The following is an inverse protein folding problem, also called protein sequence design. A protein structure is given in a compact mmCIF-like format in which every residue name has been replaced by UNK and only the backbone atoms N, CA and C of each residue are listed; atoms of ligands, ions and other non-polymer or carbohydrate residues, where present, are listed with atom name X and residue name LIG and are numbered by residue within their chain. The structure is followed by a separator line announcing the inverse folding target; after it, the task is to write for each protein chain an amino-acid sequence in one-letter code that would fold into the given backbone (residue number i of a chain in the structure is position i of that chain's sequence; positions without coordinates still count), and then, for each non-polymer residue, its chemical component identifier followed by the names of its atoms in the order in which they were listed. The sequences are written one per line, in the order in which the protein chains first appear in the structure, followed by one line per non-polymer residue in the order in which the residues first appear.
data_IF_956830891972
#
_entry.id   IF_956830891972
#
_cell.length_a   1.000
_cell.length_b   1.000
_cell.length_c   1.000
_cell.angle_alpha   90.00
_cell.angle_beta   90.00
_cell.angle_gamma   90.00
#
_symmetry.space_group_name_H-M   'P 1'
#
loop_
_entity.id
_entity.type
_entity.pdbx_description
1 polymer ?
#
# COMPACT_ATOMS: atom_id res chain seq x y z
N UNK A 1 34.06 -45.79 8.05
CA UNK A 1 32.48 -45.83 7.89
C UNK A 1 31.79 -44.54 8.06
N UNK A 2 31.69 -43.66 7.18
CA UNK A 2 30.52 -42.72 7.08
C UNK A 2 29.33 -42.63 6.14
N UNK A 3 28.30 -42.98 6.18
CA UNK A 3 27.30 -43.10 4.71
C UNK A 3 27.61 -41.25 4.39
N UNK A 4 27.43 -41.52 3.04
CA UNK A 4 27.32 -40.24 2.17
C UNK A 4 25.80 -40.02 2.05
N UNK A 5 25.54 -38.86 2.14
CA UNK A 5 23.75 -38.05 2.44
C UNK A 5 23.26 -38.46 1.27
N UNK A 6 21.46 -39.31 1.15
CA UNK A 6 20.98 -39.36 0.17
C UNK A 6 20.63 -38.25 -0.76
N UNK A 7 20.88 -38.43 -1.85
CA UNK A 7 20.18 -37.47 -3.04
C UNK A 7 18.71 -37.58 -3.14
N UNK A 8 18.43 -35.95 -2.83
CA UNK A 8 16.58 -35.76 -3.00
C UNK A 8 16.50 -35.48 -4.79
N UNK A 9 15.04 -36.18 -5.08
CA UNK A 9 15.00 -36.25 -6.57
C UNK A 9 14.12 -34.93 -6.79
N UNK A 10 14.48 -35.01 -8.12
CA UNK A 10 13.76 -33.53 -8.54
C UNK A 10 12.13 -33.59 -8.64
N UNK A 11 11.87 -31.91 -8.37
CA UNK A 11 10.65 -31.52 -8.11
C UNK A 11 9.43 -32.18 -9.25
N UNK A 12 8.32 -32.68 -9.35
CA UNK A 12 7.62 -33.06 -10.35
C UNK A 12 6.97 -31.63 -10.31
N UNK A 13 7.02 -31.10 -11.93
CA UNK A 13 6.35 -29.63 -12.52
C UNK A 13 4.86 -29.54 -12.02
N UNK A 14 4.04 -30.33 -11.61
CA UNK A 14 2.82 -30.52 -10.85
C UNK A 14 2.88 -29.60 -9.54
N UNK A 15 4.20 -29.59 -8.41
CA UNK A 15 4.41 -29.10 -7.31
C UNK A 15 5.13 -27.67 -7.76
N UNK A 16 5.22 -27.39 -8.25
CA UNK A 16 6.07 -25.52 -8.66
C UNK A 16 4.57 -25.44 -9.28
N UNK A 17 3.59 -25.93 -10.12
CA UNK A 17 2.03 -25.29 -10.02
C UNK A 17 1.47 -24.45 -9.06
N UNK A 18 1.60 -25.49 -8.23
CA UNK A 18 0.59 -25.82 -7.06
C UNK A 18 1.58 -24.25 -6.33
N UNK A 19 2.74 -23.88 -6.20
CA UNK A 19 3.53 -23.39 -5.27
C UNK A 19 3.22 -21.83 -5.63
N UNK A 20 3.07 -21.95 -6.80
CA UNK A 20 3.02 -20.29 -8.16
C UNK A 20 2.00 -20.68 -8.00
N UNK A 21 0.59 -21.26 -8.05
CA UNK A 21 -0.86 -20.91 -7.91
C UNK A 21 -1.06 -20.53 -6.03
N UNK A 22 -0.22 -20.93 -4.93
CA UNK A 22 -0.70 -20.50 -3.80
C UNK A 22 0.02 -18.78 -3.51
N UNK A 23 1.21 -18.63 -4.02
CA UNK A 23 1.52 -17.27 -4.34
C UNK A 23 0.26 -16.28 -5.11
N UNK A 24 -0.08 -17.01 -6.13
CA UNK A 24 -1.42 -16.17 -6.51
C UNK A 24 -3.08 -16.00 -5.81
N UNK A 25 -2.44 -16.64 -4.93
CA UNK A 25 -3.98 -16.61 -3.86
C UNK A 25 -4.18 -15.77 -2.97
N UNK A 26 -2.81 -14.70 -2.57
CA UNK A 26 -3.09 -14.19 -1.49
C UNK A 26 -3.26 -12.51 -2.33
N UNK A 27 -3.63 -12.87 -4.04
CA UNK A 27 -3.27 -11.26 -4.39
C UNK A 27 -5.28 -10.98 -4.73
N UNK A 28 -5.99 -11.63 -4.52
CA UNK A 28 -6.99 -11.03 -4.92
C UNK A 28 -8.49 -10.72 -4.15
N UNK A 29 -7.38 -10.74 -2.76
CA UNK A 29 -8.55 -9.84 -1.79
C UNK A 29 -8.50 -8.13 -1.79
N UNK A 30 -7.35 -7.91 -2.24
CA UNK A 30 -7.69 -6.47 -2.17
C UNK A 30 -9.04 -6.06 -3.14
N UNK A 31 -10.06 -6.24 -2.86
CA UNK A 31 -11.02 -5.90 -3.66
C UNK A 31 -10.93 -4.28 -3.61
N UNK A 32 -10.75 -3.86 -4.85
CA UNK A 32 -10.78 -2.21 -5.34
C UNK A 32 -12.40 -1.63 -4.72
N UNK A 33 -12.49 -1.16 -3.03
CA UNK A 33 -12.49 -0.19 -2.99
C UNK A 33 -12.05 0.86 -3.37
N UNK A 34 -12.25 1.86 -4.34
CA UNK A 34 -12.47 3.07 -5.02
C UNK A 34 -13.56 3.79 -4.43
N UNK A 35 -13.02 4.16 -2.86
CA UNK A 35 -14.35 5.29 -2.78
C UNK A 35 -13.93 6.64 -3.74
N UNK A 36 -15.40 6.28 -4.76
CA UNK A 36 -15.29 7.63 -5.68
C UNK A 36 -14.57 8.84 -5.06
N UNK A 37 -14.06 9.63 -5.30
CA UNK A 37 -13.69 10.88 -4.61
C UNK A 37 -14.67 11.82 -3.75
N UNK A 38 -13.56 11.76 -2.63
CA UNK A 38 -13.47 13.20 -2.27
C UNK A 38 -12.50 14.26 -3.17
N UNK A 39 -12.70 13.90 -4.36
CA UNK A 39 -12.16 14.81 -5.47
C UNK A 39 -13.01 16.09 -5.56
N UNK A 40 -14.31 16.46 -5.14
CA UNK A 40 -14.57 17.33 -4.43
C UNK A 40 -14.40 17.89 -3.11
N UNK A 41 -13.34 18.37 -2.99
CA UNK A 41 -13.26 19.65 -2.70
C UNK A 41 -11.79 20.36 -3.28
N UNK A 42 -11.75 21.14 -3.66
CA UNK A 42 -10.67 22.41 -4.29
C UNK A 42 -10.82 22.60 -2.87
N UNK A 43 -10.21 22.40 -1.42
CA UNK A 43 -10.41 23.32 -0.40
C UNK A 43 -8.75 23.07 -0.96
N UNK A 44 -8.37 24.73 -0.71
CA UNK A 44 -7.29 25.17 -0.93
C UNK A 44 -6.43 24.35 -0.75
N UNK A 45 -5.27 23.63 -2.08
CA UNK A 45 -4.57 22.21 -1.52
C UNK A 45 -3.47 22.31 -0.58
N UNK A 46 -3.36 23.48 -0.14
CA UNK A 46 -2.64 24.22 0.85
C UNK A 46 -2.89 24.41 2.34
N UNK A 47 -5.10 24.41 2.50
CA UNK A 47 -5.03 24.48 4.11
C UNK A 47 -4.99 23.03 4.28
N UNK A 48 -5.41 22.26 3.39
CA UNK A 48 -5.16 20.35 4.25
C UNK A 48 -3.83 20.48 4.66
N UNK A 49 -2.67 20.86 3.93
CA UNK A 49 -1.56 20.72 4.60
C UNK A 49 -1.30 21.33 6.36
N UNK A 50 -2.37 22.22 6.09
CA UNK A 50 -2.32 22.90 7.61
C UNK A 50 -3.42 22.22 8.52
N UNK A 51 -4.15 21.52 7.78
CA UNK A 51 -4.95 20.27 8.55
C UNK A 51 -4.18 18.97 9.60
N UNK A 52 -3.05 18.82 9.07
CA UNK A 52 -2.01 17.69 9.95
C UNK A 52 -1.03 18.23 10.30
N UNK A 53 -1.20 18.74 11.46
CA UNK A 53 -0.20 19.75 12.65
C UNK A 53 0.71 18.34 13.28
N UNK A 54 1.16 16.78 12.59
CA UNK A 54 1.80 15.68 12.85
C UNK A 54 2.68 16.06 12.27
N UNK A 55 2.75 16.92 10.87
CA UNK A 55 3.60 16.85 9.62
C UNK A 55 5.28 17.49 10.22
N UNK A 56 6.29 16.69 9.66
CA UNK A 56 7.60 16.87 10.49
C UNK A 56 7.85 18.69 9.25
N UNK A 57 8.84 19.44 9.71
CA UNK A 57 9.14 20.48 8.46
C UNK A 57 9.15 20.04 6.99
N UNK A 58 10.08 19.30 7.17
CA UNK A 58 10.29 18.51 5.59
C UNK A 58 9.22 17.85 5.17
N UNK A 59 8.00 17.29 5.86
CA UNK A 59 7.27 16.93 5.37
C UNK A 59 6.10 17.49 5.09
N UNK A 60 5.88 18.84 5.98
CA UNK A 60 5.45 19.75 5.35
C UNK A 60 5.07 20.53 4.13
N UNK A 61 6.66 20.89 4.19
CA UNK A 61 7.45 21.38 2.41
C UNK A 61 6.84 20.41 1.64
N UNK A 62 6.89 18.98 1.56
CA UNK A 62 6.66 18.33 0.73
C UNK A 62 5.02 18.04 -0.07
N UNK A 63 3.86 18.43 1.39
CA UNK A 63 3.06 18.54 1.21
C UNK A 63 2.26 19.48 0.44
N UNK A 64 3.35 20.68 0.68
CA UNK A 64 2.46 22.21 -0.10
C UNK A 64 3.06 22.06 -1.09
N UNK A 65 4.09 21.76 -1.67
CA UNK A 65 4.94 20.81 -3.45
C UNK A 65 4.05 20.44 -4.15
N UNK A 66 3.49 19.67 -3.39
CA UNK A 66 2.76 18.01 -4.40
C UNK A 66 1.37 17.62 -3.40
N UNK A 67 -0.11 19.04 -2.95
CA UNK A 67 -0.93 18.49 -2.07
C UNK A 67 -1.33 17.43 -2.96
N UNK A 68 -1.71 17.47 -3.85
CA UNK A 68 -3.03 16.56 -4.70
C UNK A 68 -1.75 15.04 -4.42
N UNK A 69 -1.02 14.64 -4.60
CA UNK A 69 0.29 13.85 -3.72
C UNK A 69 0.12 12.95 -2.77
N UNK A 70 -0.32 14.02 -1.71
CA UNK A 70 -0.22 13.91 -0.47
C UNK A 70 -1.58 13.55 -0.02
N UNK A 71 -2.85 13.80 -0.51
CA UNK A 71 -4.28 13.58 -0.51
C UNK A 71 -4.73 12.10 -0.98
N UNK A 72 -4.03 11.60 -1.91
CA UNK A 72 -3.61 9.98 -1.99
C UNK A 72 -2.79 9.45 -1.26
N UNK A 73 -1.61 9.96 -0.84
CA UNK A 73 -1.19 8.98 0.42
C UNK A 73 -2.15 9.40 1.47
N UNK A 74 -2.51 10.27 1.91
CA UNK A 74 -3.83 9.82 3.42
C UNK A 74 -4.58 9.00 2.99
N UNK A 75 -5.27 9.14 2.11
CA UNK A 75 -6.47 8.04 1.76
C UNK A 75 -5.38 6.56 1.39
N UNK A 76 -4.10 6.74 1.04
CA UNK A 76 -3.63 4.73 1.50
C UNK A 76 -3.40 4.94 2.82
N UNK A 77 -2.61 5.71 3.29
CA UNK A 77 -2.80 5.16 4.86
C UNK A 77 -4.53 5.07 5.32
N UNK A 78 -5.15 5.90 5.69
CA UNK A 78 -7.08 5.23 6.05
C UNK A 78 -7.34 3.53 5.30
N UNK A 79 -6.59 2.91 4.50
CA UNK A 79 -7.27 1.79 3.60
C UNK A 79 -6.47 0.87 4.41
N UNK A 80 -4.91 1.55 4.79
CA UNK A 80 -3.83 0.00 5.65
C UNK A 80 -4.25 0.28 6.86
N UNK A 81 -5.24 1.19 7.26
CA UNK A 81 -5.50 1.08 8.98
C UNK A 81 -6.47 0.56 8.70
N UNK A 82 -7.67 0.25 8.00
CA UNK A 82 -8.84 -0.81 7.72
C UNK A 82 -8.38 -1.86 7.79
N UNK A 83 -7.54 -2.21 6.50
CA UNK A 83 -6.92 -3.72 6.51
C UNK A 83 -6.07 -4.28 7.87
N UNK A 84 -5.29 -3.17 8.53
CA UNK A 84 -4.52 -3.92 9.58
C UNK A 84 -5.72 -4.04 11.21
N UNK A 85 -7.06 -3.59 11.34
CA UNK A 85 -7.93 -3.80 11.99
C UNK A 85 -8.56 -4.69 11.65
N UNK A 86 -8.83 -5.41 9.88
CA UNK A 86 -9.65 -6.94 9.77
C UNK A 86 -8.44 -7.45 10.17
N UNK A 87 -7.52 -7.60 9.41
CA UNK A 87 -6.34 -8.49 9.70
C UNK A 87 -5.86 -9.02 11.16
N UNK A 88 -6.35 -7.86 11.72
CA UNK A 88 -5.65 -8.57 13.49
C UNK A 88 -6.75 -8.08 14.67
N UNK A 89 -8.37 -8.14 14.12
CA UNK A 89 -9.56 -8.83 14.72
C UNK A 89 -9.54 -9.86 16.00
N UNK A 90 -8.92 -10.62 15.42
CA UNK A 90 -8.78 -12.15 16.52
C UNK A 90 -7.13 -11.86 17.59
N UNK A 91 -6.80 -10.97 17.30
CA UNK A 91 -5.25 -10.97 18.27
C UNK A 91 -5.33 -9.96 19.52
N UNK A 92 -4.63 -9.95 20.67
CA UNK A 92 -4.69 -9.35 21.78
C UNK A 92 -4.42 -7.71 21.30
N UNK A 93 -4.17 -7.69 20.45
CA UNK A 93 -3.80 -5.88 20.06
C UNK A 93 -4.29 -5.86 18.15
N UNK A 94 -5.72 -5.01 18.39
CA UNK A 94 -6.53 -5.16 17.00
C UNK A 94 -6.61 -3.73 16.00
N UNK A 95 -5.56 -3.44 16.52
CA UNK A 95 -4.86 -2.29 15.91
C UNK A 95 -6.38 -1.13 16.02
N UNK A 96 -7.40 -1.14 16.99
CA UNK A 96 -7.91 0.06 17.58
C UNK A 96 -7.81 1.17 17.60
N UNK A 97 -6.48 1.39 18.11
CA UNK A 97 -6.05 2.39 18.89
C UNK A 97 -5.66 3.43 17.86
N UNK A 98 -5.22 2.84 16.38
CA UNK A 98 -5.10 3.47 15.48
C UNK A 98 -5.41 4.24 14.67
N UNK A 99 -6.65 3.67 14.39
CA UNK A 99 -7.94 4.07 13.59
C UNK A 99 -8.56 5.60 13.84
N UNK A 100 -8.27 5.69 15.13
CA UNK A 100 -8.61 7.45 15.10
C UNK A 100 -7.86 8.40 14.79
N UNK A 101 -7.23 8.57 13.38
CA UNK A 101 -6.51 9.72 12.99
C UNK A 101 -4.91 9.71 13.27
N UNK A 102 -4.33 10.64 11.87
CA UNK A 102 -2.97 10.47 11.48
C UNK A 102 -2.09 11.07 12.80
N UNK A 103 -2.44 11.93 13.79
CA UNK A 103 -1.90 12.35 15.43
C UNK A 103 -1.65 11.31 15.84
N UNK A 104 -2.35 10.22 15.79
CA UNK A 104 -2.09 8.73 16.54
C UNK A 104 -1.30 7.89 16.40
N UNK A 105 -0.70 7.84 15.00
CA UNK A 105 0.31 7.28 14.60
C UNK A 105 1.80 7.45 15.58
N UNK A 106 1.81 8.68 15.39
CA UNK A 106 3.13 9.42 15.89
C UNK A 106 2.46 9.38 17.53
N UNK A 107 1.75 9.48 18.22
CA UNK A 107 1.42 9.20 19.96
C UNK A 107 1.32 8.05 20.07
N UNK A 108 0.99 6.56 19.45
CA UNK A 108 1.39 5.04 20.21
C UNK A 108 2.36 4.53 20.16
N UNK A 109 1.88 4.45 21.54
CA UNK A 109 3.61 3.87 22.38
C UNK A 109 4.01 2.56 22.06
N UNK A 110 2.81 2.03 21.49
CA UNK A 110 3.05 0.44 20.65
C UNK A 110 4.40 1.04 19.44
N UNK A 111 4.00 2.21 18.77
CA UNK A 111 4.53 2.53 17.46
C UNK A 111 5.81 2.78 17.79
N UNK A 112 6.10 3.53 18.72
CA UNK A 112 7.06 3.78 19.44
C UNK A 112 8.51 3.04 20.08
N UNK A 113 8.15 1.72 20.48
CA UNK A 113 8.77 1.05 20.85
C UNK A 113 9.17 -0.23 20.19
N UNK A 114 8.72 -0.26 18.87
CA UNK A 114 9.87 -1.46 18.01
C UNK A 114 9.09 -2.76 18.45
N UNK A 115 7.30 -3.11 17.87
CA UNK A 115 7.04 -4.21 18.68
C UNK A 115 6.94 -4.99 17.36
N UNK A 116 6.15 -6.08 16.99
CA UNK A 116 6.00 -7.07 16.15
C UNK A 116 5.08 -6.01 15.20
N UNK A 117 4.26 -5.89 15.97
CA UNK A 117 2.88 -5.16 15.49
C UNK A 117 3.30 -3.83 15.04
N UNK A 118 4.15 -3.15 15.37
CA UNK A 118 4.83 -2.18 14.60
C UNK A 118 5.58 -1.98 13.49
N UNK A 119 6.18 -3.08 13.07
CA UNK A 119 6.57 -3.16 12.16
C UNK A 119 5.69 -3.52 10.98
N UNK A 120 4.40 -4.72 11.24
CA UNK A 120 3.17 -5.30 10.47
C UNK A 120 2.46 -3.53 9.91
N UNK A 121 2.36 -2.79 11.45
CA UNK A 121 2.10 -1.41 10.63
C UNK A 121 2.31 -0.72 9.79
N UNK A 122 3.74 -0.47 10.01
CA UNK A 122 4.62 -0.01 8.99
C UNK A 122 4.80 -0.57 7.62
N UNK A 123 5.14 -1.95 7.82
CA UNK A 123 4.76 -2.25 6.13
C UNK A 123 3.15 -2.19 5.58
N UNK A 124 2.29 -2.18 6.35
CA UNK A 124 1.06 -1.68 5.83
C UNK A 124 0.83 0.06 5.10
N UNK A 125 1.06 0.52 6.00
CA UNK A 125 1.10 1.93 5.93
C UNK A 125 1.64 2.42 4.38
N UNK A 126 3.14 1.69 4.19
CA UNK A 126 3.75 2.24 3.51
C UNK A 126 3.10 1.15 2.12
N UNK A 127 2.87 0.09 2.29
CA UNK A 127 2.08 -0.37 1.05
C UNK A 127 0.65 0.37 0.76
N UNK A 128 0.13 1.07 1.61
CA UNK A 128 -1.47 1.49 1.53
C UNK A 128 -0.65 3.06 0.58
N UNK A 129 0.15 3.67 1.34
CA UNK A 129 0.47 4.96 0.86
C UNK A 129 1.05 4.61 -0.83
N UNK A 130 1.56 3.58 -1.08
CA UNK A 130 2.30 3.28 -2.46
C UNK A 130 1.15 2.40 -3.46
N UNK A 131 0.43 2.10 -2.97
CA UNK A 131 -0.77 1.79 -3.71
C UNK A 131 -1.71 2.78 -4.60
N UNK A 132 -2.26 3.47 -3.00
CA UNK A 132 -3.08 4.54 -3.46
C UNK A 132 -2.48 5.89 -4.12
N UNK A 133 -1.09 6.13 -4.08
CA UNK A 133 -0.45 6.93 -5.36
C UNK A 133 -0.49 6.49 -6.26
N UNK A 134 -0.08 5.44 -6.27
CA UNK A 134 0.33 4.85 -7.95
C UNK A 134 -1.36 4.39 -9.03
N UNK A 135 -2.02 3.66 -7.98
CA UNK A 135 -3.66 4.09 -8.21
C UNK A 135 -3.72 5.42 -8.78
N UNK A 136 -3.53 6.41 -8.23
CA UNK A 136 -3.93 7.89 -8.37
C UNK A 136 -3.07 7.99 -9.67
N UNK A 137 -1.84 7.89 -10.17
CA UNK A 137 -0.83 7.82 -11.12
C UNK A 137 -1.49 7.37 -12.50
N UNK A 138 -1.96 5.97 -12.55
CA UNK A 138 -2.73 5.25 -13.17
C UNK A 138 -3.65 5.59 -13.86
N UNK A 139 -4.68 6.36 -13.23
CA UNK A 139 -5.76 7.06 -13.53
C UNK A 139 -5.29 8.10 -13.99
N UNK A 140 -4.35 8.64 -13.93
CA UNK A 140 -3.85 10.57 -14.47
C UNK A 140 -4.66 11.29 -13.46
N UNK A 141 -4.88 10.65 -12.46
CA UNK A 141 -5.51 12.13 -11.12
C UNK A 141 -4.90 12.87 -10.76
N UNK A 142 -2.93 12.41 -10.96
CA UNK A 142 -1.92 13.37 -10.21
C UNK A 142 -1.27 14.00 -11.96
N UNK A 143 -0.69 15.00 -11.66
CA UNK A 143 -0.20 16.00 -12.99
C UNK A 143 1.56 15.19 -12.38
N UNK A 144 1.91 15.10 -11.88
CA UNK A 144 3.37 15.22 -11.60
C UNK A 144 3.62 13.71 -11.61
N UNK A 145 3.01 12.68 -12.40
CA UNK A 145 3.55 11.73 -12.62
C UNK A 145 1.97 10.71 -13.62
N UNK A 146 2.92 9.53 -13.75
CA UNK A 146 2.00 9.13 -15.19
C UNK A 146 2.20 7.58 -15.27
N UNK A 147 1.93 6.69 -15.96
CA UNK A 147 2.55 5.28 -16.74
C UNK A 147 3.01 5.77 -18.06
N UNK A 148 3.83 4.71 -18.58
CA UNK A 148 4.87 5.00 -19.60
C UNK A 148 4.05 4.10 -20.80
N UNK A 149 3.08 4.54 -21.36
CA UNK A 149 2.58 4.12 -22.62
C UNK A 149 3.34 3.14 -23.08
N UNK A 150 3.88 1.61 -22.92
CA UNK A 150 3.92 0.80 -23.53
C UNK A 150 3.57 0.83 -25.13
N UNK A 151 4.73 1.61 -25.91
CA UNK A 151 4.61 1.40 -27.32
C UNK A 151 4.82 0.35 -27.95
N UNK A 152 4.64 -0.58 -27.79
CA UNK A 152 4.96 -2.17 -28.32
C UNK A 152 3.89 -2.44 -29.30
N UNK A 153 4.15 -3.15 -30.46
CA UNK A 153 3.16 -2.69 -31.69
C UNK A 153 2.08 -3.84 -31.42
N UNK A 154 0.60 -3.56 -31.60
CA UNK A 154 -0.12 -4.60 -32.70
C UNK A 154 -0.10 -5.99 -32.31
N UNK A 155 -1.04 -6.60 -31.33
CA UNK A 155 -1.55 -7.93 -31.45
C UNK A 155 -0.84 -8.61 -30.06
N UNK A 156 -1.70 -7.61 -29.20
CA UNK A 156 -2.23 -8.86 -27.81
C UNK A 156 -2.89 -8.27 -27.50
N UNK A 157 -4.39 -8.34 -28.10
CA UNK A 157 -5.74 -7.48 -27.43
C UNK A 157 -6.10 -8.12 -26.00
N UNK A 158 -6.17 -6.90 -24.89
CA UNK A 158 -6.93 -7.21 -23.81
C UNK A 158 -5.80 -7.87 -22.38
N UNK A 159 -4.75 -7.65 -21.66
CA UNK A 159 -4.61 -7.58 -20.41
C UNK A 159 -3.96 -6.64 -19.63
N UNK A 160 -4.35 -6.23 -18.76
CA UNK A 160 -5.11 -5.07 -17.93
C UNK A 160 -4.28 -3.75 -18.23
N UNK A 161 -4.82 -2.32 -17.72
CA UNK A 161 -3.80 -1.16 -17.51
C UNK A 161 -2.81 -1.72 -16.60
N UNK A 162 -2.40 -2.66 -16.37
CA UNK A 162 -0.84 -2.54 -15.45
C UNK A 162 -0.18 -1.57 -15.52
N UNK A 163 -0.11 -0.41 -14.92
CA UNK A 163 1.05 0.46 -14.57
C UNK A 163 1.83 -0.50 -13.94
N UNK A 164 2.97 -1.24 -14.54
CA UNK A 164 4.22 -2.24 -13.70
C UNK A 164 4.80 -1.65 -12.66
N UNK A 165 4.77 -1.90 -11.36
CA UNK A 165 5.70 -1.02 -10.32
C UNK A 165 7.00 -1.78 -10.85
N UNK A 166 8.25 -0.81 -11.22
CA UNK A 166 9.28 -1.25 -10.96
C UNK A 166 9.81 -1.45 -9.50
#
# INVERSE_FOLDING_TARGET
LSPSPPSLPPPSSLSLARLLALLSHSCSQVNSLGPKVLAESVLNSNAMCMTLPWLTRRQFGLCVRSPEVMASALQGIHLALHECQHQLQERRWDCSDLSSGGTVLLNNAILKRGFRESAFVFSLLAAGVTHAVATACSLGELQSCGCARKLENYLFSLKEHECEFI
#
